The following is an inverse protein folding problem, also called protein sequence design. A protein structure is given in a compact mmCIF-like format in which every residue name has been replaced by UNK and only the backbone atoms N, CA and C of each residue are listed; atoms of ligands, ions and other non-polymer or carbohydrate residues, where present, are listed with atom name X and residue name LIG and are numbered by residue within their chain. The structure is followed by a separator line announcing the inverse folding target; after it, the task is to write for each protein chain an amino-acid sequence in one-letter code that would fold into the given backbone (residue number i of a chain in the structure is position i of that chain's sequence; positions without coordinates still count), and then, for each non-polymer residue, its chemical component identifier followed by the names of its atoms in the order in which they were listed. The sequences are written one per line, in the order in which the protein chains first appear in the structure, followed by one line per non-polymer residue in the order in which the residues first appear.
data_IF_817273221895
#
_entry.id   IF_817273221895
#
_cell.length_a   1.000
_cell.length_b   1.000
_cell.length_c   1.000
_cell.angle_alpha   90.00
_cell.angle_beta   90.00
_cell.angle_gamma   90.00
#
_symmetry.space_group_name_H-M   'P 1'
#
loop_
_entity.id
_entity.type
_entity.pdbx_description
1 polymer ?
#
# COMPACT_ATOMS: atom_id res chain seq x y z
N UNK A 1 4.91 22.11 -13.77
CA UNK A 1 3.24 21.80 -12.91
C UNK A 1 3.35 23.68 -13.27
N UNK A 2 1.88 24.49 -12.85
CA UNK A 2 1.60 25.74 -12.84
C UNK A 2 0.81 25.33 -12.04
N UNK A 3 0.58 26.64 -10.59
CA UNK A 3 -0.35 26.94 -9.71
C UNK A 3 -0.94 28.14 -10.57
N UNK A 4 -2.14 28.52 -9.83
CA UNK A 4 -2.45 29.47 -10.12
C UNK A 4 -2.14 30.50 -8.84
N UNK A 5 -2.44 31.89 -9.21
CA UNK A 5 -1.58 32.54 -7.96
C UNK A 5 -2.66 32.91 -6.80
N UNK A 6 -1.63 32.11 -5.73
CA UNK A 6 -2.59 31.96 -4.21
C UNK A 6 -1.63 33.14 -3.29
N UNK A 7 -3.11 33.50 -2.87
CA UNK A 7 -2.58 34.22 -2.24
C UNK A 7 -1.21 34.15 -0.63
N UNK A 8 -0.12 34.27 -0.64
CA UNK A 8 0.77 33.89 0.37
C UNK A 8 0.39 33.69 1.61
N UNK A 9 0.89 32.61 2.09
CA UNK A 9 0.45 31.99 3.03
C UNK A 9 1.36 32.85 4.32
N UNK A 10 0.53 33.02 5.48
CA UNK A 10 1.22 33.63 6.83
C UNK A 10 1.99 32.99 7.90
N UNK A 11 3.01 33.32 7.80
CA UNK A 11 3.96 32.87 8.66
C UNK A 11 3.76 32.95 10.25
N UNK A 12 3.31 31.60 11.14
CA UNK A 12 2.54 31.97 11.71
C UNK A 12 3.26 32.88 13.18
N UNK A 13 3.04 34.07 13.81
CA UNK A 13 3.32 34.85 14.53
C UNK A 13 3.88 35.86 14.00
N UNK A 14 4.11 36.67 12.49
CA UNK A 14 4.93 36.75 11.89
C UNK A 14 3.20 38.18 10.72
N UNK A 15 3.79 38.94 10.17
CA UNK A 15 3.12 39.58 9.36
C UNK A 15 3.83 39.42 7.81
N UNK A 16 4.90 37.93 7.58
CA UNK A 16 5.24 37.84 6.49
C UNK A 16 4.29 36.78 5.85
N UNK A 17 4.24 37.06 4.47
CA UNK A 17 3.42 36.01 3.50
C UNK A 17 4.92 35.30 2.93
N UNK A 18 4.66 33.92 2.61
CA UNK A 18 5.46 33.18 1.80
C UNK A 18 5.56 33.50 0.29
N UNK A 19 6.79 33.72 -0.22
CA UNK A 19 6.59 34.07 -1.53
C UNK A 19 6.44 32.73 -2.59
N UNK A 20 5.26 32.43 -2.91
CA UNK A 20 5.13 30.83 -3.73
C UNK A 20 5.39 30.84 -5.06
N UNK A 21 6.42 30.35 -5.68
CA UNK A 21 6.59 30.82 -7.29
C UNK A 21 5.75 29.79 -7.66
N UNK A 22 4.64 30.04 -9.04
CA UNK A 22 3.56 29.70 -9.80
C UNK A 22 3.85 28.45 -10.31
N UNK A 23 5.43 28.46 -10.69
CA UNK A 23 5.98 27.76 -11.64
C UNK A 23 6.77 26.65 -10.37
N UNK A 24 6.26 25.18 -11.22
CA UNK A 24 7.21 24.11 -10.84
C UNK A 24 7.63 23.05 -11.97
N UNK A 25 8.76 22.85 -11.86
CA UNK A 25 9.37 22.44 -13.10
C UNK A 25 9.95 20.99 -12.21
N UNK A 26 9.92 20.05 -13.04
CA UNK A 26 10.50 18.54 -12.87
C UNK A 26 10.71 18.02 -14.07
N UNK A 27 12.29 17.56 -13.64
CA UNK A 27 12.93 16.69 -14.86
C UNK A 27 13.26 14.99 -14.40
N UNK A 28 13.38 14.05 -15.55
CA UNK A 28 13.27 13.13 -15.07
C UNK A 28 14.55 12.54 -15.85
N UNK A 29 15.55 11.74 -15.69
CA UNK A 29 15.99 11.00 -16.72
C UNK A 29 15.87 9.18 -16.16
N UNK A 30 15.61 8.27 -17.44
CA UNK A 30 15.30 7.12 -17.05
C UNK A 30 16.60 6.39 -18.36
N UNK A 31 17.12 5.50 -17.56
CA UNK A 31 17.86 4.46 -18.52
C UNK A 31 17.85 3.00 -18.12
N UNK A 32 17.72 1.82 -19.25
CA UNK A 32 17.00 0.74 -19.24
C UNK A 32 18.08 -0.04 -19.87
N UNK A 33 18.45 -1.06 -19.56
CA UNK A 33 19.28 -2.52 -19.59
C UNK A 33 18.62 -3.31 -19.68
N UNK A 34 18.77 -4.00 -21.13
CA UNK A 34 18.21 -5.61 -21.33
C UNK A 34 19.30 -6.34 -21.98
N UNK A 35 19.88 -7.34 -21.23
CA UNK A 35 20.60 -8.87 -21.89
C UNK A 35 20.03 -10.17 -21.82
N UNK A 36 19.47 -10.96 -22.39
CA UNK A 36 18.98 -12.04 -21.99
C UNK A 36 18.02 -12.46 -21.26
N UNK A 37 18.75 -12.68 -19.86
CA UNK A 37 17.74 -13.04 -18.78
C UNK A 37 17.50 -12.14 -17.64
N UNK A 38 18.73 -10.79 -17.83
CA UNK A 38 19.02 -9.92 -17.25
C UNK A 38 18.64 -8.64 -17.26
N UNK A 39 17.57 -7.62 -16.53
CA UNK A 39 17.49 -6.47 -16.76
C UNK A 39 17.58 -5.84 -15.46
N UNK A 40 18.05 -4.18 -16.10
CA UNK A 40 18.70 -3.12 -15.14
C UNK A 40 17.85 -2.00 -15.64
N UNK A 41 17.55 -1.36 -14.47
CA UNK A 41 16.94 -0.07 -14.67
C UNK A 41 17.46 1.23 -13.39
N UNK A 42 17.46 1.83 -13.69
CA UNK A 42 17.67 3.42 -13.52
C UNK A 42 16.91 4.38 -13.61
N UNK A 43 16.52 5.35 -12.36
CA UNK A 43 15.93 6.65 -13.03
C UNK A 43 16.17 7.53 -11.58
N UNK A 44 16.54 9.00 -12.19
CA UNK A 44 16.58 9.95 -11.30
C UNK A 44 15.28 10.97 -11.75
N UNK A 45 14.80 11.38 -10.99
CA UNK A 45 13.79 12.70 -11.26
C UNK A 45 14.23 13.98 -10.26
N UNK A 46 13.82 15.16 -10.11
CA UNK A 46 14.21 16.25 -9.77
C UNK A 46 13.06 17.29 -9.82
N UNK A 47 12.48 18.22 -8.96
CA UNK A 47 11.75 19.30 -8.84
C UNK A 47 12.19 20.29 -8.22
N UNK A 48 11.79 21.30 -8.72
CA UNK A 48 11.72 23.14 -7.84
C UNK A 48 10.93 22.58 -6.92
N UNK A 49 11.64 23.90 -5.74
CA UNK A 49 10.90 23.91 -5.05
C UNK A 49 9.28 24.00 -4.78
N UNK A 50 8.61 23.36 -3.98
CA UNK A 50 6.93 23.46 -3.98
C UNK A 50 6.44 23.31 -2.39
N UNK A 51 6.51 24.87 -2.18
CA UNK A 51 6.50 25.00 -0.88
C UNK A 51 4.24 24.80 -0.19
N UNK A 52 4.17 23.75 0.03
CA UNK A 52 2.66 23.22 0.44
C UNK A 52 2.48 22.23 2.03
N UNK A 53 1.39 22.94 1.62
CA UNK A 53 0.80 21.71 3.04
C UNK A 53 1.13 20.62 3.24
N UNK A 54 1.73 20.27 2.29
CA UNK A 54 2.50 18.29 2.63
C UNK A 54 3.55 18.17 3.01
N UNK A 55 4.76 19.39 2.82
CA UNK A 55 5.55 19.82 3.29
C UNK A 55 6.34 20.61 3.92
N UNK A 56 5.15 21.26 4.71
CA UNK A 56 5.01 22.41 5.88
C UNK A 56 5.64 23.60 5.24
N UNK A 57 5.44 23.90 4.21
CA UNK A 57 5.65 25.01 3.24
C UNK A 57 6.86 25.14 3.45
N UNK A 58 8.35 24.77 3.31
CA UNK A 58 9.56 24.20 3.01
C UNK A 58 10.00 24.54 1.77
N UNK A 59 10.97 25.64 1.65
CA UNK A 59 11.69 26.02 0.35
C UNK A 59 12.95 24.77 0.21
N UNK A 60 12.32 23.93 -0.40
CA UNK A 60 13.42 22.65 -0.14
C UNK A 60 12.98 21.94 -2.11
N UNK A 61 13.70 21.53 -2.40
CA UNK A 61 13.80 20.75 -4.10
C UNK A 61 13.43 19.50 -3.84
N UNK A 62 12.80 18.64 -4.85
CA UNK A 62 12.53 17.59 -4.80
C UNK A 62 13.65 16.58 -5.51
N UNK A 63 13.98 15.72 -4.87
CA UNK A 63 14.93 14.39 -5.51
C UNK A 63 14.37 12.95 -5.31
N UNK A 64 14.35 12.30 -6.48
CA UNK A 64 14.11 10.75 -6.01
C UNK A 64 15.13 10.05 -7.32
N UNK A 65 15.62 9.13 -6.47
CA UNK A 65 16.49 7.97 -7.09
C UNK A 65 15.84 6.50 -6.95
N UNK A 66 15.61 6.05 -8.38
CA UNK A 66 15.44 4.55 -8.65
C UNK A 66 15.85 3.33 -8.92
N UNK A 67 16.50 2.09 -8.48
CA UNK A 67 17.28 1.36 -9.19
C UNK A 67 16.20 -0.23 -9.06
N UNK A 68 16.46 -0.55 -10.08
CA UNK A 68 16.18 -1.81 -10.15
C UNK A 68 16.83 -2.58 -11.24
N UNK A 69 16.84 -4.49 -10.41
CA UNK A 69 17.81 -5.49 -11.19
C UNK A 69 17.36 -6.51 -11.04
N UNK A 70 16.56 -6.88 -12.15
CA UNK A 70 16.01 -8.27 -12.17
C UNK A 70 16.23 -9.58 -13.28
N UNK A 71 16.47 -11.22 -13.17
CA UNK A 71 16.57 -12.06 -13.50
C UNK A 71 15.68 -13.02 -13.59
N UNK A 72 15.28 -13.45 -14.63
CA UNK A 72 14.26 -14.09 -15.21
C UNK A 72 14.48 -14.88 -16.30
N UNK A 73 14.65 -16.14 -15.87
CA UNK A 73 14.11 -17.72 -16.54
C UNK A 73 13.35 -18.60 -16.27
N UNK A 74 13.07 -19.67 -16.93
CA UNK A 74 12.32 -20.65 -17.13
C UNK A 74 12.27 -21.32 -15.65
N UNK A 75 11.22 -20.94 -14.67
CA UNK A 75 11.24 -21.69 -13.50
C UNK A 75 12.19 -20.97 -12.45
N UNK A 76 13.15 -19.68 -12.70
CA UNK A 76 13.35 -18.73 -11.83
C UNK A 76 13.76 -18.02 -11.85
N UNK A 77 12.81 -16.72 -10.90
CA UNK A 77 13.06 -15.32 -11.10
C UNK A 77 13.43 -14.37 -9.89
N UNK A 78 14.20 -13.36 -9.72
CA UNK A 78 15.05 -12.91 -8.89
C UNK A 78 14.79 -11.06 -9.47
N UNK A 79 14.40 -9.99 -8.69
CA UNK A 79 13.56 -8.86 -8.39
C UNK A 79 14.38 -8.38 -7.23
N UNK A 80 15.25 -7.32 -7.06
CA UNK A 80 15.93 -6.50 -6.27
C UNK A 80 16.23 -5.23 -6.48
N UNK A 81 14.99 -3.92 -5.85
CA UNK A 81 14.87 -2.77 -6.36
C UNK A 81 15.40 -1.85 -4.99
N UNK A 82 15.62 -0.57 -5.07
CA UNK A 82 15.80 0.46 -4.42
C UNK A 82 15.47 1.62 -4.84
N UNK A 83 14.78 2.51 -3.70
CA UNK A 83 14.15 3.77 -3.91
C UNK A 83 15.06 4.79 -2.80
N UNK A 84 15.21 5.70 -3.53
CA UNK A 84 15.59 6.95 -2.26
C UNK A 84 14.56 8.32 -2.82
N UNK A 85 13.62 8.83 -1.36
CA UNK A 85 12.64 9.89 -2.38
C UNK A 85 13.12 11.01 -1.36
N UNK A 86 13.00 12.17 -1.41
CA UNK A 86 13.13 13.43 -0.87
C UNK A 86 12.12 14.47 -1.44
N UNK A 87 10.88 14.85 -0.38
CA UNK A 87 10.42 16.19 -0.89
C UNK A 87 9.69 16.12 -2.15
N UNK A 88 9.46 14.95 -2.91
CA UNK A 88 8.85 14.68 -3.92
C UNK A 88 6.99 14.97 -4.12
N UNK A 89 6.19 15.37 -2.98
CA UNK A 89 4.90 15.70 -3.32
C UNK A 89 4.50 16.70 -4.55
N UNK A 90 3.53 16.36 -5.20
CA UNK A 90 3.12 17.07 -6.47
C UNK A 90 2.01 17.46 -6.04
N UNK A 91 0.99 18.76 -6.13
CA UNK A 91 -0.19 18.98 -6.32
C UNK A 91 -0.73 20.07 -6.85
N UNK A 92 -1.82 20.16 -6.91
CA UNK A 92 -2.52 21.02 -8.20
C UNK A 92 -2.70 22.49 -7.04
N UNK A 93 -3.72 22.14 -5.83
CA UNK A 93 -3.59 22.60 -4.68
C UNK A 93 -2.63 23.20 -3.44
N UNK A 94 -1.35 23.96 -3.19
CA UNK A 94 -0.80 23.97 -2.63
C UNK A 94 -1.72 24.23 -0.73
N UNK A 95 -2.77 24.70 -0.47
CA UNK A 95 -2.97 24.59 0.29
C UNK A 95 -4.31 23.45 0.79
N UNK A 96 -4.62 22.85 -0.47
CA UNK A 96 -5.69 21.96 -0.02
C UNK A 96 -5.21 20.41 0.33
N UNK A 97 -6.01 19.85 1.21
CA UNK A 97 -5.77 18.49 2.13
C UNK A 97 -7.01 18.04 1.98
N UNK A 98 -7.87 17.40 1.24
CA UNK A 98 -8.41 16.56 0.94
C UNK A 98 -8.83 15.01 1.98
N UNK A 99 -9.43 15.32 2.87
CA UNK A 99 -10.15 13.89 3.77
C UNK A 99 -10.29 12.69 2.81
N UNK A 100 -10.79 12.36 1.75
CA UNK A 100 -10.41 11.48 1.04
C UNK A 100 -8.96 11.21 0.25
N UNK A 101 -8.00 11.49 0.53
CA UNK A 101 -6.71 11.17 0.13
C UNK A 101 -6.72 11.28 -1.41
N UNK A 102 -5.56 12.08 -2.09
CA UNK A 102 -5.07 12.59 -3.02
C UNK A 102 -5.55 13.31 -3.97
N UNK A 103 -6.90 13.54 -4.27
CA UNK A 103 -7.69 13.82 -5.28
C UNK A 103 -6.82 15.58 -5.89
N UNK A 104 -5.97 16.13 -5.36
CA UNK A 104 -4.62 17.07 -5.62
C UNK A 104 -3.74 16.51 -6.35
N UNK A 105 -3.40 15.23 -5.62
CA UNK A 105 -1.91 14.89 -6.03
C UNK A 105 -1.57 14.81 -7.64
N UNK A 106 -0.97 15.58 -8.63
CA UNK A 106 -0.68 14.68 -9.53
C UNK A 106 0.49 14.29 -9.83
N UNK A 107 1.50 13.14 -8.73
CA UNK A 107 2.47 12.36 -9.05
C UNK A 107 2.40 11.64 -8.13
N UNK A 108 2.63 10.09 -8.20
CA UNK A 108 2.61 9.49 -7.46
C UNK A 108 3.81 8.19 -7.34
N UNK A 109 4.82 8.33 -6.15
CA UNK A 109 6.03 7.30 -6.54
C UNK A 109 5.33 5.91 -6.14
N UNK A 110 6.07 5.14 -6.74
CA UNK A 110 5.32 3.59 -6.85
C UNK A 110 6.05 3.41 -5.34
N UNK A 111 5.23 2.57 -4.31
CA UNK A 111 5.56 1.86 -3.26
C UNK A 111 6.22 0.90 -3.46
N UNK A 112 6.99 0.54 -2.64
CA UNK A 112 8.18 -0.13 -2.68
C UNK A 112 7.74 -1.88 -1.96
N UNK A 113 6.32 -1.83 -1.52
CA UNK A 113 5.68 -2.85 -0.75
C UNK A 113 4.75 -4.08 -1.87
N UNK A 114 5.06 -5.10 -1.51
CA UNK A 114 4.31 -6.13 -2.28
C UNK A 114 2.56 -5.73 -2.38
N UNK A 115 2.21 -5.81 -3.59
CA UNK A 115 0.45 -5.59 -3.19
C UNK A 115 0.11 -6.83 -3.08
N UNK A 116 -0.98 -7.14 -1.50
CA UNK A 116 -1.69 -8.50 -1.73
C UNK A 116 -2.97 -8.67 -2.64
N UNK A 117 -3.18 -9.51 -2.81
CA UNK A 117 -4.79 -9.91 -3.68
C UNK A 117 -5.76 -10.80 -2.16
N UNK A 118 -5.15 -10.48 -1.08
CA UNK A 118 -5.38 -11.18 -0.17
C UNK A 118 -6.29 -9.53 0.84
N UNK A 119 -7.37 -10.61 2.21
CA UNK A 119 -7.79 -9.37 2.11
C UNK A 119 -6.89 -8.35 3.67
N UNK A 120 -6.80 -9.61 4.32
CA UNK A 120 -5.97 -9.55 5.58
C UNK A 120 -4.50 -8.95 5.73
N UNK A 121 -3.65 -9.40 4.29
CA UNK A 121 -2.58 -8.54 4.35
C UNK A 121 -3.08 -7.27 3.43
N UNK A 122 -3.77 -7.01 2.72
CA UNK A 122 -4.58 -5.51 2.83
C UNK A 122 -5.11 -4.53 3.79
N UNK A 123 -5.08 -5.11 4.94
CA UNK A 123 -5.30 -3.79 6.08
C UNK A 123 -4.34 -3.25 6.31
N UNK A 124 -2.87 -3.44 6.15
CA UNK A 124 -2.05 -2.56 6.38
C UNK A 124 -1.40 -2.00 5.50
N UNK A 125 -2.20 -1.38 4.30
CA UNK A 125 -1.47 -1.23 3.02
C UNK A 125 -0.49 0.17 3.30
N UNK A 126 0.92 -0.20 2.49
CA UNK A 126 1.67 0.68 2.64
C UNK A 126 1.39 1.82 1.57
N UNK A 127 1.76 3.07 1.87
CA UNK A 127 1.55 4.17 1.01
C UNK A 127 2.94 5.35 0.69
N UNK A 128 3.73 5.37 -0.37
CA UNK A 128 5.16 6.46 -0.55
C UNK A 128 4.21 7.60 -0.13
N UNK A 129 5.46 7.94 1.19
CA UNK A 129 5.72 9.36 1.94
C UNK A 129 6.16 10.14 0.34
N UNK A 130 5.74 10.92 -0.17
CA UNK A 130 6.20 11.77 -0.60
C UNK A 130 6.68 12.83 -0.08
N UNK A 131 6.08 13.75 0.30
CA UNK A 131 6.22 14.70 1.22
C UNK A 131 7.79 14.41 2.27
N UNK A 132 7.75 13.37 3.18
CA UNK A 132 8.57 13.85 3.79
C UNK A 132 9.82 12.67 3.56
N UNK A 133 9.86 12.04 2.59
CA UNK A 133 10.65 11.17 1.63
C UNK A 133 11.15 9.91 2.46
N UNK A 134 11.45 9.00 1.94
CA UNK A 134 11.82 7.63 1.99
C UNK A 134 12.81 6.81 1.88
N UNK A 135 14.00 5.94 1.71
CA UNK A 135 14.42 4.76 1.72
C UNK A 135 13.51 3.43 1.30
N UNK A 136 13.36 2.98 0.28
CA UNK A 136 12.75 1.86 0.12
C UNK A 136 13.06 0.98 -0.52
N UNK A 137 13.23 -0.42 0.20
CA UNK A 137 13.93 -1.27 -0.67
C UNK A 137 13.40 -2.70 -0.64
N UNK A 138 13.45 -3.64 -2.07
CA UNK A 138 12.32 -4.54 -2.19
C UNK A 138 13.02 -5.60 -2.81
N UNK A 139 12.61 -6.77 -2.44
CA UNK A 139 13.04 -8.04 -2.68
C UNK A 139 12.16 -9.04 -3.33
N UNK A 140 12.16 -9.70 -4.77
CA UNK A 140 11.19 -10.84 -4.84
C UNK A 140 11.85 -12.19 -4.96
N UNK A 141 11.59 -13.23 -4.77
CA UNK A 141 12.41 -14.89 -5.29
C UNK A 141 11.53 -15.48 -5.59
N UNK A 142 11.39 -16.09 -7.21
CA UNK A 142 10.40 -16.90 -7.30
C UNK A 142 10.96 -18.38 -8.08
N UNK A 143 10.69 -19.56 -7.33
CA UNK A 143 11.81 -20.55 -7.82
C UNK A 143 10.14 -21.95 -8.42
N UNK A 144 10.28 -22.58 -9.03
CA UNK A 144 9.27 -23.86 -9.73
C UNK A 144 10.34 -24.79 -9.43
N UNK A 145 9.72 -25.42 -8.17
CA UNK A 145 10.88 -27.03 -8.50
C UNK A 145 9.83 -27.96 -9.33
N UNK A 146 10.93 -28.68 -10.38
CA UNK A 146 10.85 -29.17 -11.25
C UNK A 146 9.53 -30.93 -10.78
N UNK A 147 9.12 -30.87 -11.73
CA UNK A 147 8.00 -31.88 -11.79
C UNK A 147 8.48 -33.60 -11.39
N UNK A 148 8.26 -34.05 -10.68
CA UNK A 148 8.82 -35.46 -10.11
C UNK A 148 10.24 -35.60 -9.55
N UNK A 149 10.40 -34.31 -8.80
CA UNK A 149 11.62 -34.10 -7.66
C UNK A 149 10.34 -34.35 -6.86
N UNK A 150 11.58 -34.65 -5.14
CA UNK A 150 10.78 -34.43 -3.77
C UNK A 150 9.64 -33.09 -3.28
N UNK A 151 10.60 -31.84 -3.49
CA UNK A 151 9.63 -30.79 -3.66
C UNK A 151 8.73 -30.66 -4.44
N UNK A 152 8.85 -30.79 -5.73
CA UNK A 152 8.01 -30.32 -6.53
C UNK A 152 6.76 -31.45 -6.71
N UNK A 153 6.60 -32.49 -6.38
CA UNK A 153 5.39 -33.52 -6.78
C UNK A 153 5.32 -34.12 -7.89
N UNK A 154 3.84 -34.62 -8.03
CA UNK A 154 3.59 -34.88 -9.97
C UNK A 154 3.17 -33.72 -10.70
N UNK A 155 3.06 -32.39 -9.47
CA UNK A 155 2.37 -31.40 -10.99
C UNK A 155 3.72 -30.30 -10.87
N UNK A 156 4.38 -29.96 -9.99
CA UNK A 156 5.16 -29.04 -9.50
C UNK A 156 4.87 -27.73 -8.56
N UNK A 157 5.77 -27.25 -7.84
CA UNK A 157 5.31 -26.41 -6.70
C UNK A 157 6.34 -25.08 -7.00
N UNK A 158 5.29 -24.04 -6.81
CA UNK A 158 6.22 -22.99 -7.23
C UNK A 158 6.41 -22.28 -5.55
N UNK A 159 7.32 -21.79 -5.43
CA UNK A 159 7.83 -20.20 -4.04
C UNK A 159 8.08 -19.58 -4.16
N UNK A 160 7.40 -18.54 -4.09
CA UNK A 160 7.32 -17.22 -3.95
C UNK A 160 7.91 -16.70 -2.86
N UNK A 161 9.18 -15.55 -2.52
CA UNK A 161 9.44 -14.85 -1.36
C UNK A 161 9.51 -13.52 -1.81
N UNK A 162 8.49 -12.82 -1.16
CA UNK A 162 8.98 -11.72 -1.09
C UNK A 162 9.47 -10.94 0.49
N UNK A 163 10.07 -9.78 0.12
CA UNK A 163 10.86 -8.91 1.24
C UNK A 163 10.74 -7.18 0.57
N UNK A 164 10.07 -6.52 1.91
CA UNK A 164 10.17 -5.60 1.83
C UNK A 164 10.23 -4.62 2.68
N UNK A 165 11.36 -3.51 2.68
CA UNK A 165 11.78 -2.71 3.84
C UNK A 165 11.80 -1.05 3.67
N UNK A 166 11.19 -0.27 4.65
CA UNK A 166 11.18 1.15 4.01
C UNK A 166 10.86 1.40 5.31
N UNK A 167 12.29 2.37 5.12
CA UNK A 167 12.54 3.48 6.36
C UNK A 167 12.24 5.17 5.79
N UNK A 168 12.10 6.01 6.76
CA UNK A 168 12.38 7.51 6.10
C UNK A 168 14.39 7.45 6.38
N UNK A 169 14.11 9.43 5.72
CA UNK A 169 15.19 9.62 5.47
C UNK A 169 15.84 10.77 6.84
N UNK A 170 17.08 10.45 6.90
CA UNK A 170 17.27 10.93 7.94
C UNK A 170 17.52 12.72 8.31
N UNK A 171 16.90 13.20 8.96
CA UNK A 171 15.77 14.61 8.85
C UNK A 171 16.73 15.18 10.30
N UNK A 172 17.55 16.61 9.88
CA UNK A 172 17.55 17.23 11.25
C UNK A 172 17.10 18.44 10.35
N UNK A 173 16.12 19.07 11.69
CA UNK A 173 15.13 20.24 11.11
C UNK A 173 16.07 21.61 11.23
N UNK A 174 16.07 22.65 10.06
CA UNK A 174 16.68 23.72 10.40
C UNK A 174 16.04 24.30 11.55
N UNK A 175 16.76 25.37 12.11
CA UNK A 175 16.02 26.55 13.28
C UNK A 175 14.39 27.19 12.65
N UNK A 176 14.11 27.71 13.47
CA UNK A 176 13.20 28.58 13.24
C UNK A 176 13.29 29.95 12.73
N UNK A 177 12.13 30.39 11.63
CA UNK A 177 12.46 31.67 11.37
C UNK A 177 12.23 32.73 12.71
N UNK A 178 11.64 32.21 13.60
CA UNK A 178 10.91 32.71 14.52
C UNK A 178 11.26 32.31 15.93
N UNK A 179 11.90 32.89 16.63
CA UNK A 179 12.22 32.59 17.78
C UNK A 179 11.08 32.19 18.89
N UNK A 180 11.11 31.12 19.76
CA UNK A 180 10.24 30.59 20.24
C UNK A 180 8.84 29.98 19.72
N UNK A 181 8.98 29.95 18.10
CA UNK A 181 8.14 28.90 17.53
C UNK A 181 8.65 28.21 16.57
N UNK A 182 8.37 26.43 17.15
CA UNK A 182 8.69 25.39 16.36
C UNK A 182 8.17 24.97 15.03
N UNK A 183 8.85 25.99 14.07
CA UNK A 183 8.27 25.65 12.87
C UNK A 183 9.28 25.85 11.72
N UNK A 184 9.28 25.11 10.77
CA UNK A 184 10.36 25.30 9.45
C UNK A 184 9.85 25.80 8.31
N UNK A 185 8.50 26.51 8.70
CA UNK A 185 7.77 27.24 7.33
C UNK A 185 8.57 27.91 6.97
N UNK A 186 8.65 28.32 5.79
CA UNK A 186 9.53 29.78 4.90
C UNK A 186 11.43 29.47 5.09
N UNK A 187 11.78 28.28 5.44
CA UNK A 187 13.07 27.83 5.79
C UNK A 187 13.43 26.36 4.85
N UNK A 188 14.64 26.38 4.53
CA UNK A 188 14.80 24.96 4.32
C UNK A 188 14.16 23.48 4.71
N UNK A 189 13.56 23.86 5.50
CA UNK A 189 13.16 22.66 6.47
C UNK A 189 13.83 21.72 7.18
N UNK A 190 15.21 21.05 6.79
CA UNK A 190 16.36 20.36 7.34
C UNK A 190 17.29 20.00 6.44
N UNK A 191 17.86 19.78 7.14
CA UNK A 191 19.43 19.15 6.30
C UNK A 191 18.82 17.41 6.51
N UNK A 192 19.78 16.79 5.61
CA UNK A 192 19.49 15.44 5.42
C UNK A 192 20.79 15.19 4.87
N UNK A 193 21.14 13.61 5.17
CA UNK A 193 22.15 13.22 4.49
C UNK A 193 21.96 12.31 3.58
N UNK A 194 22.50 11.84 2.64
CA UNK A 194 21.90 11.05 1.24
C UNK A 194 21.86 9.52 1.36
N UNK A 195 23.14 8.74 2.76
CA UNK A 195 22.86 7.61 2.96
C UNK A 195 22.39 7.88 4.45
N UNK A 196 21.59 8.38 5.17
CA UNK A 196 21.17 8.92 6.06
C UNK A 196 19.73 8.02 5.97
N UNK A 197 19.32 7.14 7.39
CA UNK A 197 18.18 6.67 7.33
C UNK A 197 17.02 6.84 8.90
N UNK A 198 16.29 7.50 8.51
CA UNK A 198 15.47 7.12 9.49
C UNK A 198 14.45 6.42 10.21
N UNK A 199 13.24 6.36 11.22
CA UNK A 199 12.51 5.39 11.50
C UNK A 199 12.09 4.56 10.48
N UNK A 200 11.60 2.89 10.99
CA UNK A 200 11.19 2.11 10.22
C UNK A 200 9.83 2.82 9.61
N UNK A 201 9.26 2.69 8.47
CA UNK A 201 7.99 2.94 7.97
C UNK A 201 6.89 1.76 8.03
N UNK A 202 7.85 0.92 7.52
CA UNK A 202 6.97 -0.58 6.84
C UNK A 202 7.64 -1.37 6.84
N UNK A 203 7.89 -2.79 7.46
CA UNK A 203 8.08 -3.96 6.73
C UNK A 203 7.94 -5.08 6.86
N UNK A 204 8.06 -5.84 5.36
CA UNK A 204 7.16 -7.21 5.32
C UNK A 204 8.08 -8.19 5.01
N UNK A 205 8.03 -9.11 4.90
CA UNK A 205 8.26 -10.47 4.73
C UNK A 205 7.45 -11.72 4.60
N UNK A 206 7.36 -12.36 3.11
CA UNK A 206 6.00 -13.00 3.01
C UNK A 206 6.51 -14.16 1.89
N UNK A 207 6.49 -15.43 2.34
CA UNK A 207 6.36 -16.57 1.36
C UNK A 207 5.24 -17.43 1.10
N UNK A 208 5.29 -17.81 -0.22
CA UNK A 208 4.09 -18.17 -0.44
C UNK A 208 4.59 -19.36 -1.39
N UNK A 209 3.62 -20.52 -0.83
CA UNK A 209 3.64 -21.98 -1.99
C UNK A 209 2.51 -22.31 -2.54
N UNK A 210 2.81 -22.28 -3.97
CA UNK A 210 1.51 -22.64 -4.97
C UNK A 210 1.65 -24.18 -5.03
N UNK A 211 0.71 -25.38 -4.91
CA UNK A 211 0.83 -26.14 -5.01
C UNK A 211 -0.31 -26.85 -5.61
N UNK A 212 -0.16 -27.91 -7.31
CA UNK A 212 -0.83 -28.76 -7.41
C UNK A 212 -1.28 -29.91 -7.33
N UNK A 213 -2.05 -30.36 -6.44
CA UNK A 213 -2.14 -31.71 -5.97
C UNK A 213 -3.18 -32.50 -6.24
N UNK A 214 -4.02 -32.61 -7.66
CA UNK A 214 -4.71 -33.18 -8.14
C UNK A 214 -4.49 -32.51 -9.59
N UNK A 215 -4.87 -33.01 -10.54
CA UNK A 215 -6.09 -32.51 -12.04
C UNK A 215 -6.62 -31.60 -11.54
N UNK A 216 -7.66 -31.64 -10.58
CA UNK A 216 -8.62 -30.54 -10.22
C UNK A 216 -8.25 -29.66 -8.78
N UNK A 217 -7.04 -29.88 -8.06
CA UNK A 217 -7.12 -29.35 -6.56
C UNK A 217 -5.96 -28.39 -6.58
N UNK A 218 -5.91 -27.42 -6.70
CA UNK A 218 -4.47 -26.60 -6.42
C UNK A 218 -4.66 -25.60 -5.15
N UNK A 219 -3.51 -25.88 -4.35
CA UNK A 219 -3.42 -25.33 -2.96
C UNK A 219 -2.85 -24.02 -3.40
N UNK A 220 -2.62 -22.68 -2.21
CA UNK A 220 -2.11 -21.74 -2.32
C UNK A 220 -1.76 -21.72 -0.66
N UNK A 221 -0.88 -21.59 -0.31
CA UNK A 221 -0.28 -21.17 1.21
C UNK A 221 0.54 -20.11 1.48
N UNK A 222 -0.04 -18.95 2.41
CA UNK A 222 1.07 -18.09 2.19
C UNK A 222 1.07 -17.64 4.06
N UNK A 223 2.25 -17.42 4.14
CA UNK A 223 2.65 -16.53 5.81
C UNK A 223 3.22 -15.20 5.54
N UNK A 224 3.11 -14.24 6.31
CA UNK A 224 3.46 -12.75 6.36
C UNK A 224 3.97 -12.27 7.44
N UNK A 225 5.02 -11.75 7.52
CA UNK A 225 5.20 -11.29 9.28
C UNK A 225 5.12 -9.74 8.35
N UNK A 226 4.65 -8.70 9.22
CA UNK A 226 4.53 -7.27 8.74
C UNK A 226 4.67 -6.32 9.93
N UNK A 227 5.55 -5.19 9.64
CA UNK A 227 5.54 -4.60 10.95
C UNK A 227 4.94 -3.04 9.99
N UNK A 228 3.81 -2.34 10.54
CA UNK A 228 3.02 -1.12 9.50
C UNK A 228 3.24 0.13 10.80
N UNK A 229 3.87 1.36 10.25
CA UNK A 229 3.93 2.58 10.85
C UNK A 229 2.73 3.05 11.06
N UNK A 230 1.85 2.72 11.80
CA UNK A 230 0.16 3.42 11.31
C UNK A 230 0.71 5.24 11.43
N UNK A 231 1.27 5.92 12.41
CA UNK A 231 1.61 7.18 13.00
C UNK A 231 2.04 8.02 11.68
N UNK A 232 3.11 7.20 10.89
CA UNK A 232 3.83 7.80 9.56
C UNK A 232 2.45 7.66 8.44
N UNK A 233 1.98 6.39 8.11
CA UNK A 233 0.77 6.23 7.15
C UNK A 233 0.01 6.97 7.16
N UNK A 234 -0.86 6.67 8.06
CA UNK A 234 -2.38 7.43 8.43
C UNK A 234 -2.23 8.66 9.77
N UNK A 235 -1.68 9.11 9.70
CA UNK A 235 -1.24 10.42 10.80
C UNK A 235 -1.10 9.87 12.53
N UNK A 236 -1.82 8.28 13.02
CA UNK A 236 -2.08 8.27 14.08
C UNK A 236 -2.13 6.70 14.34
N UNK A 237 -1.89 6.38 15.94
CA UNK A 237 -2.56 4.46 15.53
C UNK A 237 -0.73 3.89 15.91
N UNK A 238 -0.10 4.67 16.22
CA UNK A 238 1.35 3.78 16.77
C UNK A 238 1.86 2.67 15.73
N UNK A 239 2.54 1.94 15.78
CA UNK A 239 3.20 0.43 15.41
C UNK A 239 2.97 -0.29 15.33
N UNK A 240 2.23 -1.05 14.63
CA UNK A 240 1.24 -2.42 14.21
C UNK A 240 2.49 -3.72 13.66
N UNK A 241 2.45 -4.47 14.93
CA UNK A 241 3.29 -5.86 14.16
C UNK A 241 2.28 -7.13 14.03
N UNK A 242 2.38 -7.68 12.72
CA UNK A 242 1.38 -8.74 12.62
C UNK A 242 1.82 -9.77 11.77
N UNK A 243 0.90 -11.10 12.02
CA UNK A 243 1.71 -12.70 11.73
C UNK A 243 0.70 -12.71 11.12
N UNK A 244 0.68 -13.10 9.55
CA UNK A 244 -0.88 -13.12 8.76
C UNK A 244 -0.41 -14.55 8.40
N UNK A 245 -1.39 -15.40 7.89
CA UNK A 245 -1.42 -16.74 7.81
C UNK A 245 -3.09 -16.85 6.64
N UNK A 246 -2.57 -17.35 5.29
CA UNK A 246 -3.64 -17.85 4.30
C UNK A 246 -3.74 -19.01 3.81
N UNK A 247 -4.71 -19.39 3.81
CA UNK A 247 -5.28 -20.75 2.87
C UNK A 247 -6.42 -20.39 2.20
N UNK A 248 -5.79 -20.68 0.73
CA UNK A 248 -6.39 -21.13 -0.50
C UNK A 248 -6.88 -22.42 -1.01
N UNK A 249 -7.68 -22.44 -1.17
CA UNK A 249 -8.25 -24.31 -2.33
C UNK A 249 -8.71 -23.86 -3.45
N UNK A 250 -8.63 -24.55 -4.48
CA UNK A 250 -9.23 -24.04 -5.21
C UNK A 250 -9.13 -25.51 -6.21
N UNK A 251 -10.77 -26.22 -6.66
CA UNK A 251 -11.64 -27.09 -6.68
C UNK A 251 -12.12 -27.01 -8.00
N UNK A 252 -11.67 -27.69 -9.27
CA UNK A 252 -12.45 -27.68 -10.80
C UNK A 252 -13.08 -29.28 -10.66
N UNK A 253 -14.89 -28.90 -10.69
CA UNK A 253 -15.82 -29.64 -10.63
C UNK A 253 -15.24 -30.30 -12.50
N UNK A 254 -15.64 -29.45 -13.30
CA UNK A 254 -15.58 -29.33 -14.60
C UNK A 254 -15.07 -28.16 -15.14
N UNK A 255 -14.92 -28.05 -16.40
CA UNK A 255 -14.07 -27.53 -17.38
C UNK A 255 -15.12 -25.89 -17.04
N UNK A 256 -16.25 -26.03 -16.62
CA UNK A 256 -17.12 -24.80 -16.54
C UNK A 256 -17.65 -24.28 -14.96
N UNK A 257 -17.51 -25.32 -14.47
CA UNK A 257 -17.48 -24.95 -12.88
C UNK A 257 -16.76 -24.94 -11.74
N UNK A 258 -16.09 -23.73 -11.01
CA UNK A 258 -14.90 -23.95 -10.48
C UNK A 258 -15.35 -23.61 -8.79
N UNK A 259 -14.85 -24.02 -7.72
CA UNK A 259 -15.37 -23.47 -6.35
C UNK A 259 -14.07 -22.83 -5.79
N UNK A 260 -13.80 -21.79 -5.43
CA UNK A 260 -12.23 -21.51 -4.82
C UNK A 260 -12.77 -21.57 -2.95
N UNK A 261 -12.17 -21.51 -2.24
CA UNK A 261 -12.18 -21.29 -0.81
C UNK A 261 -11.25 -20.70 -0.32
N UNK A 262 -11.39 -19.83 0.44
CA UNK A 262 -9.91 -18.68 1.37
C UNK A 262 -10.05 -19.02 2.91
N UNK A 263 -9.53 -19.19 3.46
CA UNK A 263 -9.58 -18.55 5.21
C UNK A 263 -8.01 -18.23 5.53
N UNK A 264 -8.22 -17.04 6.01
CA UNK A 264 -6.77 -16.45 6.15
C UNK A 264 -7.29 -15.87 8.08
N UNK A 265 -6.25 -15.61 8.70
CA UNK A 265 -6.15 -15.20 9.92
C UNK A 265 -4.76 -13.79 10.17
N UNK A 266 -5.07 -13.61 10.53
CA UNK A 266 -4.04 -12.42 11.68
C UNK A 266 -4.24 -11.93 12.80
N UNK A 267 -3.20 -12.07 13.19
CA UNK A 267 -2.50 -11.79 14.25
C UNK A 267 -1.58 -10.56 15.12
N UNK A 268 -2.49 -9.68 15.75
CA UNK A 268 -1.31 -8.79 16.67
C UNK A 268 -2.44 -8.43 17.68
N UNK A 269 -1.23 -7.84 18.51
CA UNK A 269 -1.82 -6.99 19.57
C UNK A 269 -1.71 -5.65 20.04
N UNK A 270 -1.65 -5.33 18.81
CA UNK A 270 -2.10 -3.66 18.62
C UNK A 270 -3.23 -3.65 17.86
N UNK A 271 -3.68 -2.14 17.43
CA UNK A 271 -4.85 -1.61 17.01
C UNK A 271 -5.78 -2.62 17.01
N UNK A 272 -6.41 -2.54 16.44
CA UNK A 272 -7.81 -3.27 16.50
C UNK A 272 -7.61 -5.37 16.46
N UNK A 273 -6.58 -5.71 16.99
CA UNK A 273 -6.21 -7.03 17.48
C UNK A 273 -6.43 -8.08 16.27
N UNK A 274 -6.73 -9.19 16.45
CA UNK A 274 -7.13 -10.18 15.74
C UNK A 274 -8.12 -10.27 14.58
N UNK A 275 -7.68 -10.50 13.39
CA UNK A 275 -8.85 -10.75 12.59
C UNK A 275 -8.57 -12.11 11.61
N UNK A 276 -10.21 -12.57 11.37
CA UNK A 276 -10.39 -13.38 10.44
C UNK A 276 -10.80 -12.99 9.21
N UNK A 277 -10.68 -13.87 8.12
CA UNK A 277 -11.42 -13.60 6.86
C UNK A 277 -11.70 -15.32 6.22
N UNK A 278 -12.82 -15.54 5.70
CA UNK A 278 -13.14 -16.82 4.97
C UNK A 278 -14.05 -16.11 3.69
N UNK A 279 -13.77 -16.33 2.34
CA UNK A 279 -14.49 -16.51 0.98
C UNK A 279 -14.99 -17.90 0.44
N UNK A 280 -15.54 -17.84 0.17
CA UNK A 280 -16.17 -18.84 -1.02
C UNK A 280 -16.82 -18.01 -2.00
N UNK A 281 -16.27 -18.36 -3.29
CA UNK A 281 -16.61 -18.36 -4.53
C UNK A 281 -16.99 -19.30 -5.34
N UNK A 282 -17.74 -18.80 -5.98
CA UNK A 282 -18.63 -20.38 -7.16
C UNK A 282 -18.52 -19.76 -8.43
N UNK A 283 -17.64 -20.37 -9.15
CA UNK A 283 -17.37 -19.77 -10.73
C UNK A 283 -18.23 -20.41 -11.55
N UNK A 284 -19.24 -20.09 -12.64
CA UNK A 284 -20.14 -21.02 -13.75
C UNK A 284 -19.54 -20.03 -14.77
N UNK A 285 -18.71 -20.84 -15.45
CA UNK A 285 -18.21 -20.18 -16.84
C UNK A 285 -19.29 -20.52 -18.13
N UNK A 286 -19.54 -19.44 -18.97
CA UNK A 286 -18.54 -18.27 -19.15
C UNK A 286 -19.43 -17.15 -18.28
N UNK A 287 -20.38 -17.33 -17.93
CA UNK A 287 -21.28 -16.10 -17.04
C UNK A 287 -21.60 -15.52 -16.04
N UNK A 288 -21.16 -16.44 -15.24
CA UNK A 288 -21.95 -16.50 -13.56
C UNK A 288 -20.65 -16.64 -12.64
N UNK A 289 -20.71 -15.87 -11.64
CA UNK A 289 -19.92 -15.79 -10.29
C UNK A 289 -20.14 -15.30 -8.82
N UNK A 290 -20.57 -16.34 -8.00
CA UNK A 290 -21.08 -16.20 -6.91
C UNK A 290 -19.90 -15.96 -5.91
N UNK A 291 -20.30 -15.22 -5.39
CA UNK A 291 -19.20 -14.81 -4.02
C UNK A 291 -19.70 -14.53 -2.64
N UNK A 292 -19.63 -14.97 -1.43
CA UNK A 292 -19.54 -14.57 0.39
C UNK A 292 -17.98 -14.60 0.83
N UNK A 293 -18.29 -13.85 1.21
CA UNK A 293 -17.12 -13.70 2.27
C UNK A 293 -17.18 -12.80 3.67
N UNK A 294 -16.86 -12.84 4.59
CA UNK A 294 -16.94 -12.30 6.22
C UNK A 294 -15.80 -12.21 6.65
N UNK A 295 -15.56 -10.94 6.70
CA UNK A 295 -14.22 -9.97 7.72
C UNK A 295 -15.02 -10.16 9.19
N UNK A 296 -13.70 -11.05 10.16
CA UNK A 296 -14.23 -11.29 11.25
C UNK A 296 -13.08 -10.43 12.47
N UNK A 297 -13.98 -9.53 13.01
CA UNK A 297 -12.34 -8.82 13.67
C UNK A 297 -13.47 -9.20 14.86
N UNK A 298 -12.41 -9.93 16.05
CA UNK A 298 -12.74 -10.31 17.14
C UNK A 298 -12.84 -9.52 18.38
N UNK A 299 -11.82 -8.77 17.95
CA UNK A 299 -11.37 -7.40 19.18
C UNK A 299 -11.53 -5.53 19.01
N UNK A 300 -13.00 -5.24 18.01
CA UNK A 300 -13.11 -4.12 18.46
C UNK A 300 -12.90 -2.90 19.31
N UNK A 301 -12.08 -2.01 19.66
CA UNK A 301 -12.63 -0.97 21.11
C UNK A 301 -13.75 -0.48 20.72
N UNK A 302 -14.66 -0.09 21.77
CA UNK A 302 -15.22 1.21 21.52
C UNK A 302 -14.91 2.21 21.66
N UNK A 303 -15.46 3.38 20.80
CA UNK A 303 -14.96 4.72 21.05
C UNK A 303 -15.74 5.39 21.51
N UNK A 304 -15.22 6.87 22.81
CA UNK A 304 -16.46 7.89 22.51
C UNK A 304 -16.62 8.91 21.86
N UNK A 305 -17.43 9.70 22.12
CA UNK A 305 -17.76 10.80 21.70
C UNK A 305 -16.64 11.64 20.73
N UNK A 306 -15.54 11.71 21.26
CA UNK A 306 -14.45 12.39 20.33
C UNK A 306 -12.91 11.62 19.84
N UNK A 307 -14.05 9.90 19.65
CA UNK A 307 -12.83 9.06 18.57
C UNK A 307 -11.69 8.42 19.61
N UNK A 308 -11.83 8.62 20.83
CA UNK A 308 -11.14 7.91 21.43
C UNK A 308 -11.35 6.78 22.03
N UNK A 309 -10.43 5.42 22.23
CA UNK A 309 -10.31 4.56 22.59
C UNK A 309 -11.68 4.53 24.13
N UNK A 310 -12.26 3.62 24.43
CA UNK A 310 -12.90 3.98 25.75
C UNK A 310 -12.79 2.26 26.30
N UNK A 311 -11.41 2.60 27.08
CA UNK A 311 -10.83 1.36 27.63
C UNK A 311 -12.16 0.80 28.50
N UNK A 312 -13.26 1.84 29.79
CA UNK A 312 -14.20 0.94 30.11
C UNK A 312 -14.95 0.15 29.49
N UNK A 313 -15.16 0.28 28.90
CA UNK A 313 -16.01 -0.84 28.05
C UNK A 313 -15.67 -1.95 27.42
N UNK A 314 -13.89 -2.05 27.35
CA UNK A 314 -13.59 -3.24 26.36
C UNK A 314 -13.59 -3.60 24.89
N UNK A 315 -13.27 -4.67 24.49
CA UNK A 315 -13.76 -4.51 23.25
C UNK A 315 -15.39 -5.69 22.31
N UNK A 316 -15.68 -5.56 21.42
CA UNK A 316 -16.71 -5.86 21.12
C UNK A 316 -16.00 -6.66 19.30
N UNK A 317 -16.91 -7.87 19.19
CA UNK A 317 -16.69 -8.42 18.25
C UNK A 317 -17.53 -8.14 16.95
N UNK A 318 -17.08 -7.87 15.46
CA UNK A 318 -17.50 -7.29 14.21
C UNK A 318 -17.39 -8.20 13.44
N UNK A 319 -18.67 -8.62 12.42
CA UNK A 319 -18.70 -9.23 11.74
C UNK A 319 -18.70 -8.11 10.20
N UNK A 320 -18.08 -8.42 9.20
CA UNK A 320 -18.35 -7.86 7.92
C UNK A 320 -18.43 -8.63 6.51
N UNK A 321 -19.54 -9.12 6.63
CA UNK A 321 -20.42 -10.01 5.91
C UNK A 321 -20.54 -9.43 4.32
N UNK A 322 -20.12 -10.09 3.14
CA UNK A 322 -20.91 -9.57 1.92
C UNK A 322 -20.91 -10.70 0.96
N UNK A 323 -22.32 -10.76 0.59
CA UNK A 323 -22.56 -11.50 -0.83
C UNK A 323 -22.33 -10.68 -2.13
N UNK A 324 -21.98 -11.20 -3.33
CA UNK A 324 -22.14 -10.86 -4.62
C UNK A 324 -22.56 -11.61 -5.52
N UNK A 325 -23.47 -11.16 -6.40
CA UNK A 325 -23.25 -11.91 -8.08
C UNK A 325 -22.70 -10.82 -8.56
N UNK A 326 -22.05 -11.92 -10.12
CA UNK A 326 -21.16 -11.55 -10.98
C UNK A 326 -21.91 -11.81 -12.36
N UNK A 327 -22.10 -11.19 -13.14
CA UNK A 327 -22.91 -11.31 -14.60
C UNK A 327 -21.70 -10.88 -15.36
N UNK A 328 -21.17 -11.55 -16.28
CA UNK A 328 -20.43 -11.24 -17.52
C UNK A 328 -20.93 -11.63 -18.63
N UNK A 329 -21.24 -10.70 -19.81
CA UNK A 329 -21.28 -11.00 -21.02
C UNK A 329 -20.44 -10.74 -21.76
N UNK A 330 -19.86 -11.16 -23.34
CA UNK A 330 -19.07 -10.17 -24.03
C UNK A 330 -18.29 -9.29 -23.38
N UNK A 331 -18.31 -7.63 -23.13
CA UNK A 331 -17.66 -6.85 -22.78
C UNK A 331 -18.30 -5.85 -21.53
N UNK A 332 -19.67 -6.66 -21.33
CA UNK A 332 -20.31 -6.37 -20.20
C UNK A 332 -20.45 -6.95 -19.01
N UNK A 333 -19.73 -6.44 -17.70
CA UNK A 333 -19.70 -6.77 -16.34
C UNK A 333 -20.82 -6.32 -15.52
N UNK A 334 -21.85 -7.10 -15.01
CA UNK A 334 -22.87 -6.55 -13.86
C UNK A 334 -22.31 -6.83 -12.59
N UNK A 335 -22.21 -6.63 -11.42
CA UNK A 335 -22.00 -7.07 -10.44
C UNK A 335 -23.23 -6.36 -9.63
N UNK A 336 -23.77 -7.11 -8.43
CA UNK A 336 -24.69 -7.04 -7.35
C UNK A 336 -24.34 -7.51 -6.28
N UNK A 337 -24.15 -6.47 -5.13
CA UNK A 337 -23.03 -6.80 -4.13
C UNK A 337 -24.41 -6.59 -2.47
N UNK A 338 -24.59 -7.30 -1.84
CA UNK A 338 -25.23 -6.55 -0.28
C UNK A 338 -24.03 -7.34 1.00
N UNK A 339 -24.47 -6.42 1.49
CA UNK A 339 -23.41 -6.18 2.74
C UNK A 339 -22.91 -5.34 3.90
N UNK A 340 -21.97 -5.48 3.99
CA UNK A 340 -21.04 -4.67 5.25
C UNK A 340 -19.94 -4.72 4.74
N UNK A 341 -19.61 -3.56 4.56
CA UNK A 341 -17.92 -3.21 4.27
C UNK A 341 -17.34 -2.15 5.76
N UNK A 342 -16.02 -2.62 5.45
CA UNK A 342 -15.44 -1.65 6.72
C UNK A 342 -14.73 -0.50 6.24
N UNK A 343 -14.45 0.29 7.30
CA UNK A 343 -14.03 1.56 7.39
C UNK A 343 -12.45 1.53 7.07
N UNK A 344 -11.80 1.91 6.18
CA UNK A 344 -10.24 1.83 6.51
C UNK A 344 -9.43 2.72 5.12
N UNK A 345 -8.15 2.11 4.95
CA UNK A 345 -7.36 2.45 3.40
C UNK A 345 -7.25 1.79 2.61
N UNK A 346 -7.77 1.69 1.73
CA UNK A 346 -7.86 1.27 -0.03
C UNK A 346 -6.91 1.92 -0.46
N UNK A 347 -5.71 0.86 -1.09
CA UNK A 347 -4.66 1.15 -1.81
C UNK A 347 -4.20 0.60 -3.08
N UNK A 348 -4.28 1.75 -3.87
CA UNK A 348 -4.12 0.50 -5.32
C UNK A 348 -3.07 1.77 -6.35
N UNK A 349 -2.04 1.05 -7.05
CA UNK A 349 -0.98 1.89 -7.97
C UNK A 349 -0.40 2.80 -6.92
N UNK A 350 -0.20 2.95 -5.65
CA UNK A 350 0.61 3.36 -4.56
C UNK A 350 -0.10 4.65 -4.24
N UNK A 351 -1.55 4.96 -4.24
CA UNK A 351 -2.59 5.64 -4.08
C UNK A 351 -3.58 4.94 -2.82
N UNK A 352 -3.63 6.28 -1.56
CA UNK A 352 -4.01 5.16 -0.29
C UNK A 352 -5.53 6.02 -0.29
N UNK A 353 -6.75 5.68 -0.47
CA UNK A 353 -7.45 5.98 -0.29
C UNK A 353 -8.51 6.24 1.41
N UNK A 354 -8.90 6.86 1.88
CA UNK A 354 -9.63 6.27 3.30
C UNK A 354 -11.11 5.92 2.80
N UNK A 355 -11.33 4.81 3.25
CA UNK A 355 -13.28 5.05 2.84
C UNK A 355 -14.02 4.67 3.65
N UNK A 356 -14.92 5.16 4.33
CA UNK A 356 -16.01 4.90 5.39
C UNK A 356 -16.68 3.42 5.03
N UNK A 357 -16.84 2.91 6.33
CA UNK A 357 -17.59 2.15 6.60
C UNK A 357 -19.18 1.66 5.99
N UNK A 358 -19.73 1.19 5.03
CA UNK A 358 -20.72 0.77 4.51
C UNK A 358 -21.82 -0.42 4.81
N UNK A 359 -22.80 -0.16 4.63
CA UNK A 359 -23.57 -1.14 4.69
C UNK A 359 -25.14 -1.24 3.55
N UNK A 360 -25.36 -2.01 2.50
CA UNK A 360 -26.45 -1.53 2.22
C UNK A 360 -25.59 -2.43 0.26
N UNK A 361 -26.87 -2.41 -0.69
CA UNK A 361 -26.63 -2.68 -1.99
C UNK A 361 -25.88 -1.83 -2.84
N UNK A 362 -24.77 -2.53 -3.21
CA UNK A 362 -23.85 -1.98 -4.89
C UNK A 362 -23.93 -2.75 -5.91
N UNK A 363 -24.40 -1.82 -6.63
CA UNK A 363 -24.34 -2.47 -8.10
C UNK A 363 -23.25 -1.68 -9.13
N UNK A 364 -22.55 -2.71 -9.32
CA UNK A 364 -21.56 -2.16 -11.04
C UNK A 364 -21.68 -2.52 -12.19
N UNK A 365 -21.31 -1.85 -13.26
CA UNK A 365 -21.89 -2.05 -14.25
C UNK A 365 -20.36 -1.60 -14.96
N UNK A 366 -20.42 -2.41 -15.71
CA UNK A 366 -18.72 -2.13 -16.70
C UNK A 366 -18.60 -2.87 -18.07
#
# INVERSE_FOLDING_TARGET
MKHENEEGVLVPGTNYKLNMDPMVHTFGVRTRLQSGPYSFMAEYAWKTQDPSKDNDYIYRNGSAVLVSASYSEKGLSALVQAKRSENMSNRMKRGFVSYLGGNCRLNHMPAFSYQHTYALPALYPYATQDADGEWAFQGEFGYTFKRRTALGGKYGTKLKVNFSYIRGIDKTPTESLIEGVNSTMGTDGYHSKFFGFGGVYYKDINVQLEKKLSKSFKLNLMYMNQLYNKTVVEGEGGVVKSNIFVAEGKYQFSPKMTLRGEAQYLQTKQDQGDWYYGLLELSVLPYLMFTISDQYNANVPYYTENKQVDDSKGTHSQHYLLGSVTATYKAHRLQLSYGKTRAGYNCSGGVCRCVPASYGMTVFYN
#
